data_IF_704862816735
#
_entry.id   IF_704862816735
#
_cell.length_a   1.000
_cell.length_b   1.000
_cell.length_c   1.000
_cell.angle_alpha   90.00
_cell.angle_beta   90.00
_cell.angle_gamma   90.00
#
_symmetry.space_group_name_H-M   'P 1'
#
loop_
_entity.id
_entity.type
_entity.pdbx_description
1 polymer ?
#
# COMPACT_ATOMS: atom_id res chain seq x y z
N UNK A 1 15.46 -1.01 -6.52
CA UNK A 1 16.37 -1.69 -7.41
C UNK A 1 15.26 -2.32 -9.09
N UNK A 2 14.26 -3.06 -8.37
CA UNK A 2 13.96 -4.23 -9.25
C UNK A 2 13.54 -2.86 -10.84
N UNK A 3 13.16 -1.68 -11.36
CA UNK A 3 13.13 -0.83 -11.82
C UNK A 3 14.22 -0.33 -12.95
N UNK A 4 15.11 -0.37 -12.08
CA UNK A 4 16.49 -0.47 -12.95
C UNK A 4 16.73 -1.70 -13.37
N UNK A 5 16.50 -2.67 -13.13
CA UNK A 5 16.42 -4.25 -13.67
C UNK A 5 15.60 -4.40 -14.95
N UNK A 6 14.07 -3.91 -14.23
CA UNK A 6 13.25 -3.83 -15.38
C UNK A 6 13.06 -3.11 -16.67
N UNK A 7 13.84 -2.20 -16.82
CA UNK A 7 14.58 -0.69 -18.01
C UNK A 7 14.84 -1.10 -18.70
N UNK A 8 15.96 -2.11 -18.41
CA UNK A 8 17.20 -3.54 -19.33
C UNK A 8 16.74 -4.05 -19.96
N UNK A 9 15.48 -4.59 -19.34
CA UNK A 9 15.30 -5.97 -20.11
C UNK A 9 13.82 -5.65 -20.83
N UNK A 10 12.92 -6.67 -21.79
CA UNK A 10 12.08 -6.41 -22.50
C UNK A 10 11.18 -6.89 -21.08
N UNK A 11 10.01 -5.83 -21.23
CA UNK A 11 9.23 -5.84 -20.30
C UNK A 11 7.77 -6.99 -20.23
N UNK A 12 7.85 -7.57 -21.81
CA UNK A 12 6.63 -8.77 -21.68
C UNK A 12 6.93 -10.35 -21.39
N UNK A 13 8.28 -10.66 -21.69
CA UNK A 13 8.85 -11.63 -21.11
C UNK A 13 8.63 -11.37 -19.40
N UNK A 14 9.56 -10.46 -18.97
CA UNK A 14 9.43 -10.51 -17.28
C UNK A 14 8.27 -10.44 -17.09
N UNK A 15 7.09 -9.78 -17.40
CA UNK A 15 5.65 -10.10 -16.80
C UNK A 15 4.92 -11.36 -17.09
N UNK A 16 5.43 -12.20 -17.71
CA UNK A 16 4.74 -13.59 -18.21
C UNK A 16 5.81 -14.42 -17.17
N UNK A 17 6.82 -13.98 -16.92
CA UNK A 17 7.82 -14.60 -15.99
C UNK A 17 7.17 -14.64 -14.70
N UNK A 18 7.01 -13.52 -13.82
CA UNK A 18 6.60 -13.06 -12.63
C UNK A 18 5.42 -14.03 -12.56
N UNK A 19 4.15 -13.86 -13.48
CA UNK A 19 2.72 -14.69 -13.59
C UNK A 19 3.23 -16.18 -13.46
N UNK A 20 4.51 -17.02 -14.25
CA UNK A 20 4.58 -18.07 -14.20
C UNK A 20 4.76 -18.59 -12.81
N UNK A 21 6.07 -17.60 -11.87
CA UNK A 21 6.76 -18.12 -11.13
C UNK A 21 5.52 -17.75 -9.59
N UNK A 22 4.48 -16.85 -9.90
CA UNK A 22 3.61 -16.59 -8.75
C UNK A 22 2.86 -17.64 -9.06
N UNK A 23 2.27 -18.13 -9.77
CA UNK A 23 1.31 -19.26 -10.16
C UNK A 23 2.08 -20.47 -9.65
N UNK A 24 3.27 -21.03 -9.84
CA UNK A 24 4.02 -21.85 -9.19
C UNK A 24 4.32 -21.96 -7.88
N UNK A 25 4.07 -20.65 -7.31
CA UNK A 25 4.67 -20.61 -5.78
C UNK A 25 3.38 -20.46 -4.93
N UNK A 26 1.94 -20.42 -5.53
CA UNK A 26 1.27 -20.36 -4.95
C UNK A 26 0.08 -21.44 -4.86
N UNK A 27 0.52 -22.09 -6.24
CA UNK A 27 0.10 -23.91 -6.85
C UNK A 27 0.87 -24.95 -5.50
N UNK A 28 1.97 -24.48 -4.71
CA UNK A 28 3.08 -25.27 -4.06
C UNK A 28 2.36 -25.28 -3.01
N UNK A 29 0.96 -24.12 -2.85
CA UNK A 29 0.53 -24.12 -1.13
C UNK A 29 -0.62 -25.35 -1.21
N UNK A 30 -1.03 -25.35 -1.52
CA UNK A 30 -2.57 -27.24 -2.00
C UNK A 30 -2.22 -28.43 -2.27
N UNK A 31 -0.57 -28.28 -2.77
CA UNK A 31 -0.02 -29.21 -2.84
C UNK A 31 0.50 -29.53 -1.59
N UNK A 32 1.36 -29.10 -1.19
CA UNK A 32 1.47 -29.11 0.55
C UNK A 32 0.56 -29.55 1.43
N UNK A 33 -0.76 -29.00 1.37
CA UNK A 33 -1.74 -29.12 1.97
C UNK A 33 -2.31 -30.82 2.01
N UNK A 34 -2.78 -31.22 0.60
CA UNK A 34 -2.81 -32.62 0.25
C UNK A 34 -1.98 -33.42 0.76
N UNK A 35 -0.58 -33.22 0.61
CA UNK A 35 0.34 -34.09 1.16
C UNK A 35 0.75 -33.99 2.75
N UNK A 36 0.43 -33.32 3.76
CA UNK A 36 -0.22 -33.41 4.53
C UNK A 36 1.27 -32.40 5.41
N UNK A 37 2.45 -31.85 4.40
CA UNK A 37 3.52 -31.44 4.50
C UNK A 37 3.46 -29.61 4.73
N UNK A 38 2.39 -29.25 4.66
CA UNK A 38 1.91 -27.41 4.89
C UNK A 38 2.40 -27.12 6.37
N UNK A 39 3.58 -26.60 6.11
CA UNK A 39 4.18 -25.90 7.39
C UNK A 39 4.10 -24.48 7.33
N UNK A 40 4.50 -23.38 8.12
CA UNK A 40 4.30 -22.17 8.22
C UNK A 40 5.45 -21.72 7.35
N UNK A 41 6.58 -22.47 7.67
CA UNK A 41 7.72 -21.79 6.76
C UNK A 41 7.86 -21.44 5.40
N UNK A 42 7.26 -22.54 5.11
CA UNK A 42 6.75 -23.24 3.83
C UNK A 42 5.73 -21.82 2.89
N UNK A 43 5.24 -21.44 3.92
CA UNK A 43 3.72 -20.30 3.50
C UNK A 43 4.91 -19.30 3.63
N UNK A 44 5.67 -18.74 4.34
CA UNK A 44 6.69 -17.88 4.77
C UNK A 44 7.70 -17.63 3.38
N UNK A 45 8.56 -18.53 2.69
CA UNK A 45 8.69 -19.05 1.58
C UNK A 45 8.41 -18.53 0.32
N UNK A 46 6.64 -18.96 0.51
CA UNK A 46 6.06 -18.58 -0.72
C UNK A 46 5.57 -17.04 -1.10
N UNK A 47 5.02 -16.62 0.33
CA UNK A 47 5.24 -15.13 0.45
C UNK A 47 5.90 -14.24 -0.02
N UNK A 48 7.19 -14.66 0.58
CA UNK A 48 8.07 -13.48 0.05
C UNK A 48 8.67 -13.19 -1.41
N UNK A 49 8.78 -15.31 -1.75
CA UNK A 49 8.79 -14.87 -3.49
C UNK A 49 8.29 -14.29 -4.00
N UNK A 50 6.63 -14.45 -3.96
CA UNK A 50 5.92 -14.21 -4.78
C UNK A 50 6.03 -12.67 -4.56
N UNK A 51 5.99 -12.07 -3.05
CA UNK A 51 6.14 -10.84 -2.96
C UNK A 51 7.01 -10.00 -3.80
N UNK A 52 8.73 -11.02 -3.77
CA UNK A 52 9.23 -10.20 -5.15
C UNK A 52 8.90 -10.29 -6.54
N UNK A 53 8.16 -10.95 -6.97
CA UNK A 53 7.63 -11.52 -8.41
C UNK A 53 6.78 -10.37 -8.79
N UNK A 54 6.15 -9.74 -7.58
CA UNK A 54 4.88 -8.88 -7.78
C UNK A 54 5.54 -7.65 -8.06
N UNK A 55 6.88 -7.29 -7.13
CA UNK A 55 7.72 -5.69 -7.18
C UNK A 55 8.05 -5.78 -8.49
N UNK A 56 8.83 -7.11 -9.96
CA UNK A 56 9.30 -6.87 -10.84
C UNK A 56 8.30 -6.44 -11.65
N UNK A 57 6.56 -7.79 -11.53
CA UNK A 57 5.78 -7.47 -12.28
C UNK A 57 5.02 -5.39 -12.27
N UNK A 58 4.52 -4.98 -11.11
CA UNK A 58 3.99 -3.68 -11.07
C UNK A 58 5.32 -3.13 -11.80
N UNK A 59 5.99 -2.96 -11.57
CA UNK A 59 7.32 -2.16 -12.23
C UNK A 59 7.10 -2.73 -13.96
N UNK A 60 7.36 -3.51 -14.05
CA UNK A 60 7.29 -3.89 -15.52
C UNK A 60 5.84 -3.58 -16.10
N UNK A 61 4.70 -3.67 -15.49
CA UNK A 61 3.30 -3.44 -15.91
C UNK A 61 3.12 -1.86 -15.85
N UNK A 62 3.60 -0.90 -15.45
CA UNK A 62 3.93 0.66 -15.42
C UNK A 62 4.34 1.27 -16.45
N UNK A 63 5.37 0.23 -17.03
CA UNK A 63 6.27 1.16 -18.26
C UNK A 63 5.84 0.05 -19.62
N UNK A 64 5.16 -1.11 -19.48
CA UNK A 64 4.43 -1.69 -20.50
C UNK A 64 3.06 -1.00 -21.12
N UNK A 65 2.45 -0.41 -20.91
CA UNK A 65 1.27 0.16 -21.08
C UNK A 65 1.57 0.98 -22.27
N UNK A 66 2.90 2.58 -21.62
CA UNK A 66 3.14 3.73 -22.80
C UNK A 66 4.14 2.71 -23.87
N UNK A 67 4.02 1.81 -23.80
CA UNK A 67 5.33 0.98 -24.85
C UNK A 67 4.46 0.54 -26.09
N UNK A 68 3.28 0.06 -25.87
CA UNK A 68 2.22 -0.60 -27.15
C UNK A 68 1.07 0.10 -27.35
N UNK A 69 0.74 1.10 -26.68
CA UNK A 69 -0.53 1.96 -27.22
C UNK A 69 0.18 3.30 -26.86
N UNK A 70 -0.62 4.26 -28.87
CA UNK A 70 -0.45 5.51 -28.79
C UNK A 70 -0.55 6.45 -27.53
N UNK A 71 0.13 7.63 -27.92
CA UNK A 71 -0.07 8.78 -26.91
C UNK A 71 -1.38 9.38 -26.68
N UNK A 72 -2.42 8.91 -27.57
CA UNK A 72 -3.78 9.20 -27.18
C UNK A 72 -4.69 8.73 -26.63
N UNK A 73 -3.94 6.89 -26.21
CA UNK A 73 -4.79 6.03 -25.92
C UNK A 73 -4.53 5.97 -24.12
N UNK A 74 -3.11 6.66 -23.66
CA UNK A 74 -2.59 6.30 -22.64
C UNK A 74 -3.89 6.91 -21.64
N UNK A 75 -5.25 7.70 -21.69
CA UNK A 75 -5.54 8.02 -20.79
C UNK A 75 -7.04 7.06 -20.85
N UNK A 76 -7.23 6.57 -22.12
CA UNK A 76 -8.00 5.57 -21.94
C UNK A 76 -7.51 4.18 -21.64
N UNK A 77 -6.42 3.92 -22.20
CA UNK A 77 -6.30 2.84 -21.09
C UNK A 77 -5.39 2.30 -19.73
N UNK A 78 -5.30 3.55 -18.86
CA UNK A 78 -4.66 3.78 -17.55
C UNK A 78 -6.56 3.87 -17.14
N UNK A 79 -7.30 4.28 -17.83
CA UNK A 79 -8.87 4.27 -17.27
C UNK A 79 -9.21 3.33 -16.71
N UNK A 80 -9.17 2.17 -17.80
CA UNK A 80 -9.40 1.00 -18.17
C UNK A 80 -8.56 -0.26 -17.22
N UNK A 81 -7.42 0.25 -16.72
CA UNK A 81 -6.71 -0.35 -15.97
C UNK A 81 -7.38 -0.50 -14.84
N UNK A 82 -7.09 1.29 -13.99
CA UNK A 82 -7.89 1.68 -12.77
C UNK A 82 -9.03 1.18 -12.50
N UNK A 83 -9.69 1.13 -13.14
CA UNK A 83 -11.39 0.47 -13.61
C UNK A 83 -11.27 -0.76 -12.62
N UNK A 84 -9.98 -1.55 -13.66
CA UNK A 84 -10.17 -3.16 -13.17
C UNK A 84 -9.40 -3.39 -11.40
N UNK A 85 -8.28 -2.60 -11.37
CA UNK A 85 -7.79 -2.66 -10.18
C UNK A 85 -8.80 -2.23 -9.04
N UNK A 86 -9.54 -1.22 -9.30
CA UNK A 86 -10.65 -0.45 -8.40
C UNK A 86 -11.62 -1.78 -7.99
N UNK A 87 -12.54 -2.66 -9.29
CA UNK A 87 -13.07 -3.60 -9.49
C UNK A 87 -12.27 -5.03 -8.04
N UNK A 88 -11.30 -5.16 -8.88
CA UNK A 88 -10.65 -6.03 -7.78
C UNK A 88 -10.78 -6.09 -6.26
N UNK A 89 -10.08 -4.95 -6.10
CA UNK A 89 -10.03 -4.21 -4.75
C UNK A 89 -11.23 -4.44 -3.90
N UNK A 90 -11.97 -4.01 -4.38
CA UNK A 90 -14.24 -3.80 -3.99
C UNK A 90 -14.24 -5.71 -3.93
N UNK A 91 -14.28 -5.93 -5.13
CA UNK A 91 -15.13 -7.56 -5.27
C UNK A 91 -14.20 -8.23 -4.28
N UNK A 92 -12.91 -8.78 -4.33
CA UNK A 92 -11.72 -9.17 -4.09
C UNK A 92 -11.98 -10.02 -2.78
N UNK A 93 -12.12 -9.27 -1.92
CA UNK A 93 -12.22 -9.69 -0.79
C UNK A 93 -13.57 -10.11 0.08
N UNK A 94 -14.41 -10.03 -0.31
CA UNK A 94 -15.98 -10.29 -0.66
C UNK A 94 -15.58 -12.06 -1.04
N UNK A 95 -15.24 -12.08 -2.39
CA UNK A 95 -15.66 -12.66 -3.26
C UNK A 95 -14.65 -14.38 -2.53
N UNK A 96 -13.21 -14.00 -1.85
CA UNK A 96 -12.28 -14.66 -1.82
C UNK A 96 -13.09 -15.32 -0.26
N UNK A 97 -13.56 -14.18 0.87
CA UNK A 97 -13.92 -14.44 2.19
C UNK A 97 -14.96 -15.87 1.67
N UNK A 98 -15.95 -15.37 0.51
CA UNK A 98 -17.24 -16.35 0.00
C UNK A 98 -16.11 -18.13 -0.17
N UNK A 99 -15.29 -18.06 -1.46
CA UNK A 99 -14.35 -19.27 -1.85
C UNK A 99 -14.44 -19.67 -0.62
N UNK A 100 -13.00 -19.17 0.44
CA UNK A 100 -12.58 -19.29 1.76
C UNK A 100 -13.44 -20.27 2.68
N UNK A 101 -14.74 -19.75 2.64
CA UNK A 101 -16.24 -20.82 3.28
C UNK A 101 -16.21 -21.84 2.46
N UNK A 102 -16.73 -21.51 1.19
CA UNK A 102 -17.24 -22.65 0.37
C UNK A 102 -16.38 -23.77 -0.06
N UNK A 103 -15.14 -23.65 0.13
CA UNK A 103 -14.02 -24.59 -0.63
C UNK A 103 -12.90 -24.46 0.32
N UNK A 104 -12.87 -23.79 1.15
CA UNK A 104 -11.44 -23.94 2.01
C UNK A 104 -10.06 -22.98 1.54
N UNK A 105 -9.30 -23.04 2.76
CA UNK A 105 -8.41 -21.40 2.19
C UNK A 105 -7.06 -22.36 1.16
N UNK A 106 -7.01 -23.74 1.12
CA UNK A 106 -5.74 -24.21 0.23
C UNK A 106 -6.30 -23.81 -1.31
N UNK A 107 -7.50 -24.30 -1.68
CA UNK A 107 -8.42 -24.43 -2.75
C UNK A 107 -8.49 -23.18 -3.35
N UNK A 108 -8.88 -21.94 -2.25
CA UNK A 108 -8.95 -20.82 -2.57
C UNK A 108 -7.91 -20.35 -3.27
N UNK A 109 -6.84 -20.57 -2.62
CA UNK A 109 -5.49 -20.28 -2.86
C UNK A 109 -5.10 -20.42 -4.51
N UNK A 110 -5.51 -22.12 -4.90
CA UNK A 110 -5.31 -22.34 -6.06
C UNK A 110 -6.02 -21.97 -7.32
N UNK A 111 -7.44 -21.31 -6.87
CA UNK A 111 -8.43 -20.82 -8.18
C UNK A 111 -7.41 -19.14 -8.54
N UNK A 112 -6.95 -18.79 -7.13
CA UNK A 112 -5.77 -17.59 -7.12
C UNK A 112 -4.66 -17.95 -8.07
N UNK A 113 -3.67 -18.86 -7.98
CA UNK A 113 -2.87 -19.49 -8.60
C UNK A 113 -3.36 -19.76 -10.10
N UNK A 114 -4.83 -19.94 -10.71
CA UNK A 114 -4.99 -20.15 -11.80
C UNK A 114 -5.19 -18.70 -12.65
N UNK A 115 -5.26 -18.28 -12.24
CA UNK A 115 -5.55 -16.55 -12.10
C UNK A 115 -4.42 -15.74 -12.57
N UNK A 116 -3.27 -16.26 -12.39
CA UNK A 116 -1.65 -16.03 -12.89
C UNK A 116 -1.66 -16.57 -14.05
N UNK A 117 -1.77 -17.64 -14.58
CA UNK A 117 -1.76 -18.77 -15.34
C UNK A 117 -2.64 -17.86 -16.90
N UNK A 118 -3.79 -17.23 -16.47
CA UNK A 118 -5.08 -16.95 -17.23
C UNK A 118 -4.33 -15.12 -17.23
N UNK A 119 -3.32 -14.59 -16.94
CA UNK A 119 -2.81 -12.89 -17.05
C UNK A 119 -1.46 -13.48 -17.98
N UNK A 120 -0.57 -14.90 -17.62
CA UNK A 120 0.43 -15.13 -18.32
C UNK A 120 0.10 -14.63 -19.95
N UNK A 121 -1.02 -16.11 -19.80
CA UNK A 121 -1.52 -16.55 -21.52
C UNK A 121 -2.26 -15.38 -22.11
N UNK A 122 -3.26 -14.22 -21.50
CA UNK A 122 -3.46 -12.94 -21.87
C UNK A 122 -2.60 -12.45 -22.22
N UNK A 123 -1.54 -11.85 -21.64
CA UNK A 123 0.20 -11.38 -21.89
C UNK A 123 0.53 -11.83 -23.13
N UNK A 124 0.52 -13.33 -23.29
CA UNK A 124 0.92 -14.05 -24.58
C UNK A 124 0.10 -14.09 -25.89
N UNK A 125 -0.79 -12.99 -25.61
CA UNK A 125 -1.52 -13.26 -27.19
C UNK A 125 -1.80 -11.30 -27.10
N UNK A 126 -0.86 -10.82 -26.74
CA UNK A 126 -0.75 -9.25 -26.88
C UNK A 126 0.01 -9.72 -28.65
N UNK A 127 -0.40 -8.93 -29.25
CA UNK A 127 0.16 -8.62 -31.04
C UNK A 127 1.27 -7.50 -30.93
N UNK A 128 0.81 -6.25 -30.25
CA UNK A 128 1.50 -5.11 -29.90
C UNK A 128 3.17 -5.25 -29.91
N UNK A 129 4.12 -5.16 -31.23
CA UNK A 129 5.60 -5.25 -31.05
C UNK A 129 6.02 -4.17 -29.75
N UNK A 130 6.87 -4.86 -28.89
CA UNK A 130 7.51 -4.25 -27.72
C UNK A 130 8.91 -3.24 -28.64
N UNK A 131 8.70 -2.04 -27.94
CA UNK A 131 10.20 -1.47 -28.52
C UNK A 131 11.38 -2.26 -27.64
N UNK A 132 12.55 -2.31 -28.21
CA UNK A 132 13.85 -2.67 -27.67
C UNK A 132 13.78 -1.80 -26.42
N UNK A 133 14.86 -2.51 -25.31
CA UNK A 133 15.12 -1.69 -24.14
C UNK A 133 16.13 -0.65 -24.75
N UNK A 134 15.97 0.74 -24.73
CA UNK A 134 17.22 1.48 -24.44
C UNK A 134 18.60 1.26 -23.43
N UNK A 135 19.87 1.28 -24.12
CA UNK A 135 21.28 1.43 -23.61
C UNK A 135 21.13 2.19 -22.25
N UNK A 136 21.57 1.83 -20.89
CA UNK A 136 21.54 2.88 -19.85
C UNK A 136 22.62 3.38 -19.97
N UNK A 137 22.63 4.70 -19.20
CA UNK A 137 23.79 5.15 -19.41
C UNK A 137 24.72 4.60 -18.06
N UNK A 138 26.10 4.44 -18.38
CA UNK A 138 26.84 3.94 -17.38
C UNK A 138 27.27 4.54 -16.34
N UNK A 139 27.17 6.07 -16.34
CA UNK A 139 27.26 7.04 -15.17
C UNK A 139 26.10 6.62 -13.93
N UNK A 140 24.87 6.34 -14.09
CA UNK A 140 23.66 5.92 -13.50
C UNK A 140 23.45 4.94 -12.31
N UNK A 141 24.63 5.27 -11.63
CA UNK A 141 24.45 4.32 -10.67
C UNK A 141 23.09 4.11 -9.54
N UNK A 142 22.48 3.87 -9.51
CA UNK A 142 21.16 3.76 -8.89
C UNK A 142 21.25 3.93 -6.96
N UNK A 143 22.22 3.64 -6.92
CA UNK A 143 23.05 3.75 -5.28
C UNK A 143 22.86 5.08 -4.87
N UNK A 144 23.85 6.00 -5.76
CA UNK A 144 23.93 7.58 -5.88
C UNK A 144 22.71 7.85 -5.95
N UNK A 145 22.16 8.01 -6.88
CA UNK A 145 20.54 8.46 -6.63
C UNK A 145 19.63 8.24 -5.85
N UNK A 146 19.78 7.03 -5.54
CA UNK A 146 19.09 6.71 -4.13
C UNK A 146 19.68 7.61 -2.66
N UNK A 147 21.06 7.92 -2.75
CA UNK A 147 21.54 8.60 -1.62
C UNK A 147 21.38 10.40 -1.52
N UNK A 148 21.42 10.71 -3.26
CA UNK A 148 21.06 11.95 -3.35
C UNK A 148 19.58 12.39 -3.03
N UNK A 149 18.55 11.46 -3.14
CA UNK A 149 17.02 12.07 -2.58
C UNK A 149 17.17 11.80 -1.09
N UNK A 150 17.83 10.91 -0.73
CA UNK A 150 17.69 10.62 0.56
C UNK A 150 18.28 12.31 1.39
N UNK A 151 19.41 12.81 0.36
CA UNK A 151 20.37 13.86 1.17
C UNK A 151 19.47 15.03 1.28
N UNK A 152 18.35 15.19 -0.20
CA UNK A 152 17.75 16.25 -0.51
C UNK A 152 16.62 16.39 0.69
N UNK A 153 16.24 14.88 0.68
CA UNK A 153 14.77 14.28 2.20
C UNK A 153 14.65 15.09 3.49
N UNK A 154 16.31 14.89 3.62
CA UNK A 154 17.28 14.96 5.11
C UNK A 154 16.81 16.64 5.52
N UNK A 155 17.44 17.49 3.91
CA UNK A 155 18.05 18.99 4.39
C UNK A 155 16.50 19.20 4.23
N UNK A 156 15.48 18.92 3.72
CA UNK A 156 14.23 19.57 3.51
C UNK A 156 13.00 19.51 5.01
N UNK A 157 12.96 20.63 5.89
CA UNK A 157 12.00 20.00 7.18
C UNK A 157 10.62 19.35 6.95
N UNK A 158 9.96 20.43 5.72
CA UNK A 158 9.04 19.85 5.22
C UNK A 158 8.47 18.15 4.85
N UNK A 159 10.01 17.90 4.13
CA UNK A 159 9.97 16.61 3.54
C UNK A 159 10.20 15.47 4.63
N UNK A 160 10.92 16.11 5.37
CA UNK A 160 11.55 15.23 6.48
C UNK A 160 10.21 14.62 7.44
N UNK A 161 9.46 15.60 8.09
CA UNK A 161 8.23 15.48 8.24
C UNK A 161 7.15 14.41 7.78
N UNK A 162 7.21 14.50 6.38
CA UNK A 162 6.56 13.75 5.58
C UNK A 162 7.28 12.74 5.86
N UNK A 163 8.59 12.30 5.59
CA UNK A 163 8.61 11.01 5.59
C UNK A 163 8.93 10.16 7.18
N UNK A 164 9.08 10.80 8.05
CA UNK A 164 9.00 10.75 9.16
C UNK A 164 7.21 10.21 9.98
N UNK A 165 6.40 11.43 9.50
CA UNK A 165 5.14 10.52 9.79
C UNK A 165 4.54 9.65 8.95
N UNK A 166 4.91 9.90 7.19
CA UNK A 166 4.91 8.38 6.82
C UNK A 166 5.18 7.15 7.32
N UNK A 167 6.77 7.06 7.50
CA UNK A 167 7.36 5.49 8.16
C UNK A 167 6.79 5.47 9.45
N UNK A 168 6.19 6.54 10.26
CA UNK A 168 5.85 5.90 11.54
C UNK A 168 3.97 5.19 11.12
N UNK A 169 3.54 6.19 10.62
CA UNK A 169 2.18 5.34 10.53
C UNK A 169 2.55 3.76 10.05
N UNK A 170 2.85 3.86 8.91
CA UNK A 170 3.18 2.45 8.12
C UNK A 170 4.12 1.61 9.34
N UNK A 171 4.83 2.04 9.81
CA UNK A 171 5.40 1.02 10.64
C UNK A 171 4.40 0.55 12.08
N UNK A 172 3.85 1.65 12.63
CA UNK A 172 2.99 0.76 13.34
C UNK A 172 1.77 0.07 12.61
N UNK A 173 1.69 0.82 11.54
CA UNK A 173 0.09 0.16 10.84
C UNK A 173 1.05 -1.10 10.70
N UNK A 174 2.31 -1.70 10.19
CA UNK A 174 2.44 -3.10 9.93
C UNK A 174 2.49 -3.58 11.68
N UNK A 175 2.26 -3.49 12.66
CA UNK A 175 2.39 -3.66 13.80
C UNK A 175 1.02 -4.05 14.07
N UNK A 176 -0.19 -3.48 13.74
CA UNK A 176 -1.37 -3.21 13.73
C UNK A 176 -2.02 -4.70 12.82
N UNK A 177 -1.81 -4.03 11.55
CA UNK A 177 -2.24 -4.99 10.45
C UNK A 177 -2.20 -6.66 10.65
N UNK A 178 -0.45 -7.17 10.92
CA UNK A 178 -0.27 -8.21 11.14
C UNK A 178 -1.02 -9.12 12.08
N UNK A 179 -1.63 -8.42 13.30
CA UNK A 179 -2.51 -9.15 13.91
C UNK A 179 -3.96 -8.86 13.90
N UNK A 180 -4.47 -7.92 13.24
CA UNK A 180 -6.10 -7.31 13.04
C UNK A 180 -6.66 -8.38 12.82
N UNK A 181 -6.49 -9.20 11.74
CA UNK A 181 -7.45 -9.66 11.19
C UNK A 181 -7.67 -10.95 11.66
N UNK A 182 -6.05 -11.32 12.70
CA UNK A 182 -6.04 -12.56 13.24
C UNK A 182 -6.65 -12.84 14.93
N UNK A 183 -6.86 -11.20 14.99
CA UNK A 183 -7.51 -11.21 16.49
C UNK A 183 -9.05 -10.95 16.07
N UNK A 184 -9.31 -9.86 14.63
CA UNK A 184 -10.93 -10.32 14.60
C UNK A 184 -11.55 -11.73 14.47
N UNK A 185 -10.55 -12.56 13.85
CA UNK A 185 -11.41 -13.72 13.37
C UNK A 185 -11.28 -14.73 14.82
N UNK A 186 -10.24 -14.79 15.32
CA UNK A 186 -10.19 -15.79 16.64
C UNK A 186 -10.40 -15.18 17.91
N UNK A 187 -9.94 -14.02 18.20
CA UNK A 187 -10.37 -13.84 19.51
C UNK A 187 -11.72 -12.46 19.81
N UNK A 188 -12.49 -12.03 18.64
CA UNK A 188 -13.60 -11.28 18.42
C UNK A 188 -14.62 -12.51 17.40
N UNK A 189 -14.55 -13.74 17.27
CA UNK A 189 -15.26 -14.09 16.72
C UNK A 189 -16.45 -13.57 15.46
N UNK A 190 -15.57 -12.86 14.59
CA UNK A 190 -16.03 -12.15 13.90
C UNK A 190 -16.06 -13.25 12.71
N UNK A 191 -16.59 -13.57 11.70
CA UNK A 191 -16.41 -15.05 10.58
C UNK A 191 -16.24 -14.03 9.46
N UNK A 192 -14.93 -14.84 8.48
CA UNK A 192 -14.13 -14.16 7.39
C UNK A 192 -15.31 -13.31 6.09
N UNK A 193 -16.72 -13.99 6.42
CA UNK A 193 -17.40 -13.35 5.18
C UNK A 193 -17.64 -11.77 5.59
N UNK A 194 -18.08 -11.53 7.30
CA UNK A 194 -18.61 -10.64 8.23
C UNK A 194 -17.47 -9.45 7.88
N UNK A 195 -16.26 -9.88 7.95
CA UNK A 195 -14.76 -8.87 8.16
C UNK A 195 -14.24 -8.81 6.22
N UNK A 196 -15.14 -9.61 5.36
CA UNK A 196 -15.02 -9.10 4.42
C UNK A 196 -16.01 -8.06 3.83
N UNK A 197 -17.20 -8.17 4.14
CA UNK A 197 -18.19 -6.96 4.45
C UNK A 197 -17.67 -5.97 4.93
N UNK A 198 -17.28 -5.39 5.77
CA UNK A 198 -16.62 -4.32 6.40
C UNK A 198 -15.22 -4.01 5.71
N UNK A 199 -14.98 -4.59 5.42
CA UNK A 199 -13.73 -3.93 4.12
C UNK A 199 -14.27 -3.13 2.76
N UNK A 200 -15.06 -4.10 2.24
CA UNK A 200 -16.01 -3.55 1.36
C UNK A 200 -16.38 -1.93 1.64
N UNK A 201 -17.42 -2.05 3.11
CA UNK A 201 -17.62 -0.62 3.74
C UNK A 201 -16.87 0.32 3.46
N UNK A 202 -16.12 -0.22 4.46
CA UNK A 202 -14.40 0.18 3.91
C UNK A 202 -13.86 1.34 2.60
N UNK A 203 -14.01 0.79 1.69
CA UNK A 203 -13.76 0.43 0.56
C UNK A 203 -14.65 1.86 -0.41
N UNK A 204 -16.03 1.80 -0.13
CA UNK A 204 -16.84 2.83 -0.24
C UNK A 204 -15.93 4.07 0.05
N UNK A 205 -15.95 3.78 1.66
CA UNK A 205 -15.37 5.01 2.87
C UNK A 205 -14.44 5.71 1.71
N UNK A 206 -13.78 4.92 1.07
CA UNK A 206 -12.50 5.56 0.69
C UNK A 206 -12.59 6.53 -0.54
N UNK A 207 -13.17 5.76 -1.85
CA UNK A 207 -14.05 6.79 -2.23
C UNK A 207 -14.56 7.89 -2.42
N UNK A 208 -15.63 7.81 -0.95
CA UNK A 208 -15.87 9.31 -0.52
C UNK A 208 -14.59 10.21 0.43
N UNK A 209 -13.74 9.64 0.74
CA UNK A 209 -13.07 10.49 1.56
C UNK A 209 -12.37 10.52 0.21
N UNK A 210 -11.91 10.14 -0.73
CA UNK A 210 -11.07 10.59 -1.73
C UNK A 210 -11.97 12.25 -2.35
N UNK A 211 -13.04 11.97 -2.79
CA UNK A 211 -14.32 12.92 -3.53
C UNK A 211 -14.05 14.70 -1.93
N UNK A 212 -14.05 14.31 -0.84
CA UNK A 212 -13.96 15.33 0.19
C UNK A 212 -12.87 15.55 0.44
N UNK A 213 -11.13 15.43 -0.45
CA UNK A 213 -10.09 15.60 0.39
C UNK A 213 -10.17 17.04 -0.20
N UNK A 214 -10.59 17.46 -1.56
CA UNK A 214 -10.79 18.75 -1.96
C UNK A 214 -11.25 19.79 -1.49
N UNK A 215 -12.62 19.83 -1.06
CA UNK A 215 -13.54 20.58 -0.12
C UNK A 215 -12.93 20.50 1.53
N UNK A 216 -12.09 19.35 1.88
CA UNK A 216 -12.15 19.63 3.18
C UNK A 216 -10.49 20.13 2.74
N UNK A 217 -9.64 20.32 2.13
CA UNK A 217 -8.45 21.08 2.07
C UNK A 217 -8.35 22.53 1.52
N UNK A 218 -9.52 22.53 0.79
CA UNK A 218 -9.94 23.95 0.35
C UNK A 218 -10.52 24.39 1.78
N UNK A 219 -11.25 23.96 2.61
CA UNK A 219 -11.62 24.31 4.04
C UNK A 219 -10.15 24.71 4.89
N UNK A 220 -9.95 23.93 5.03
CA UNK A 220 -8.57 23.77 6.52
C UNK A 220 -7.43 24.31 5.86
N UNK A 221 -7.26 23.94 4.45
CA UNK A 221 -5.70 24.16 4.23
C UNK A 221 -5.04 22.50 3.96
N UNK A 222 -3.99 22.01 3.08
CA UNK A 222 -2.97 21.39 3.01
C UNK A 222 -2.39 20.64 4.07
N UNK A 223 -1.78 21.18 5.15
CA UNK A 223 -1.37 20.69 5.75
C UNK A 223 -2.26 20.60 7.11
N UNK A 224 -3.14 21.25 7.31
CA UNK A 224 -4.14 20.70 8.42
C UNK A 224 -4.91 19.37 7.77
N UNK A 225 -5.36 19.15 6.56
CA UNK A 225 -5.96 18.04 6.22
C UNK A 225 -5.19 17.02 6.16
N UNK A 226 -3.84 16.89 6.22
CA UNK A 226 -3.12 16.48 5.87
C UNK A 226 -3.02 15.60 7.91
N UNK A 227 -2.55 16.50 8.32
CA UNK A 227 -2.86 16.46 9.96
C UNK A 227 -4.44 15.75 10.04
N UNK A 228 -5.46 16.31 9.92
CA UNK A 228 -6.52 15.47 10.37
C UNK A 228 -6.29 14.02 10.23
N UNK A 229 -6.54 13.78 9.11
CA UNK A 229 -6.13 12.50 8.00
C UNK A 229 -5.29 11.18 8.82
N UNK A 230 -3.87 12.11 9.13
CA UNK A 230 -3.22 11.30 10.19
C UNK A 230 -3.78 10.97 11.57
N UNK A 231 -4.39 11.79 12.18
CA UNK A 231 -4.72 12.22 13.51
C UNK A 231 -6.19 11.09 13.20
N UNK A 232 -6.86 11.31 12.82
CA UNK A 232 -8.14 10.02 12.17
C UNK A 232 -7.83 8.86 12.21
N UNK A 233 -6.96 8.08 11.55
CA UNK A 233 -6.03 7.02 10.97
C UNK A 233 -5.72 6.34 12.19
N UNK A 234 -4.95 7.01 13.22
CA UNK A 234 -4.72 6.74 14.82
C UNK A 234 -5.77 6.45 15.79
N UNK A 235 -6.69 7.04 15.66
CA UNK A 235 -8.03 7.13 16.40
C UNK A 235 -8.92 5.77 16.23
N UNK A 236 -9.33 5.70 14.62
CA UNK A 236 -9.46 4.73 14.11
C UNK A 236 -8.63 2.93 14.29
N UNK A 237 -7.93 3.27 14.66
CA UNK A 237 -6.70 1.91 14.85
C UNK A 237 -7.45 1.86 16.14
N UNK A 238 -7.63 2.38 17.16
CA UNK A 238 -7.69 2.57 18.69
C UNK A 238 -9.34 2.01 19.10
N UNK A 239 -9.84 1.87 17.83
CA UNK A 239 -11.41 1.14 17.94
C UNK A 239 -11.05 -0.50 18.30
N UNK A 240 -10.11 -0.82 17.69
CA UNK A 240 -10.14 -2.77 17.84
C UNK A 240 -9.89 -3.27 18.94
N UNK A 241 -9.02 -2.58 19.40
CA UNK A 241 -8.44 -3.27 21.16
C UNK A 241 -9.79 -2.65 21.89
N UNK A 242 -10.17 -1.57 21.78
CA UNK A 242 -11.84 -1.22 22.45
C UNK A 242 -12.72 -2.29 21.79
N UNK A 243 -12.84 -2.37 20.50
CA UNK A 243 -14.02 -3.92 20.57
C UNK A 243 -14.19 -5.41 21.66
N UNK A 244 -12.33 -5.23 22.22
CA UNK A 244 -12.02 -6.26 22.27
C UNK A 244 -12.68 -6.06 24.22
N UNK A 245 -12.84 -4.78 25.00
CA UNK A 245 -13.11 -4.63 25.48
C UNK A 245 -14.79 -4.39 25.89
N UNK A 246 -15.28 -3.60 24.62
CA UNK A 246 -16.95 -3.56 24.67
C UNK A 246 -17.45 -5.13 23.71
N UNK A 247 -17.41 -6.25 24.23
CA UNK A 247 -17.90 -7.13 23.69
C UNK A 247 -19.16 -7.00 22.72
N UNK A 248 -19.75 -6.05 23.71
CA UNK A 248 -21.66 -5.95 22.60
C UNK A 248 -21.54 -4.88 22.28
N UNK A 249 -20.50 -4.07 21.77
CA UNK A 249 -20.21 -3.30 20.43
C UNK A 249 -19.14 -3.68 19.13
N UNK A 250 -18.47 -4.96 18.95
CA UNK A 250 -17.68 -5.40 18.41
C UNK A 250 -17.76 -4.73 16.67
N UNK A 251 -18.87 -5.22 16.60
CA UNK A 251 -19.81 -5.18 14.94
C UNK A 251 -19.43 -3.37 14.64
N UNK A 252 -20.10 -2.90 15.25
CA UNK A 252 -20.37 -1.14 15.48
C UNK A 252 -18.95 -0.77 15.10
N UNK A 253 -18.18 -0.98 16.43
CA UNK A 253 -16.55 -0.51 16.26
C UNK A 253 -15.68 -0.92 14.94
N UNK A 254 -16.22 -2.09 14.91
CA UNK A 254 -14.98 -2.33 12.96
C UNK A 254 -15.53 -1.51 12.34
N UNK A 255 -17.11 -1.69 11.93
CA UNK A 255 -17.61 -0.96 10.80
C UNK A 255 -17.17 0.66 11.02
N UNK A 256 -17.49 1.61 12.26
CA UNK A 256 -16.87 2.89 12.74
C UNK A 256 -15.32 2.77 12.09
N UNK A 257 -14.74 2.08 12.34
CA UNK A 257 -13.09 1.58 12.44
C UNK A 257 -12.93 1.54 10.46
N UNK A 258 -13.74 0.29 10.14
CA UNK A 258 -13.40 0.99 8.57
C UNK A 258 -13.88 2.04 7.65
N UNK A 259 -14.97 2.60 8.22
CA UNK A 259 -15.76 4.02 8.08
C UNK A 259 -14.08 4.81 7.80
N UNK A 260 -13.94 5.33 9.16
CA UNK A 260 -13.38 6.27 9.08
C UNK A 260 -12.02 6.10 8.64
N UNK A 261 -11.08 4.54 8.66
CA UNK A 261 -9.85 4.93 8.20
C UNK A 261 -9.88 4.57 6.50
N UNK A 262 -11.39 4.63 6.14
CA UNK A 262 -11.38 4.93 4.59
C UNK A 262 -11.55 6.09 4.05
N UNK A 263 -12.35 7.12 4.75
CA UNK A 263 -12.10 8.31 4.90
C UNK A 263 -10.90 8.80 4.72
N UNK A 264 -10.26 8.79 6.05
CA UNK A 264 -8.63 9.31 6.65
C UNK A 264 -7.52 8.90 5.97
N UNK A 265 -7.64 8.15 5.37
CA UNK A 265 -6.47 7.05 4.11
C UNK A 265 -6.51 8.74 2.80
N UNK A 266 -7.31 8.59 2.32
CA UNK A 266 -7.18 9.54 0.75
C UNK A 266 -6.99 11.06 1.49
N UNK A 267 -7.23 11.57 2.34
CA UNK A 267 -7.03 13.15 3.43
C UNK A 267 -5.42 13.24 3.43
N UNK A 268 -4.79 11.90 4.04
CA UNK A 268 -3.65 11.71 4.60
C UNK A 268 -2.67 12.23 3.01
N UNK A 269 -2.84 10.77 2.34
CA UNK A 269 -2.21 10.29 1.05
C UNK A 269 -2.48 11.31 -0.01
N UNK A 270 -3.69 11.56 -0.20
CA UNK A 270 -3.70 12.59 -1.67
C UNK A 270 -2.91 14.02 -1.18
N UNK A 271 -3.02 14.58 0.10
CA UNK A 271 -2.29 15.62 0.26
C UNK A 271 -0.91 15.81 0.23
N UNK A 272 -0.46 14.52 0.90
CA UNK A 272 1.08 13.96 1.23
C UNK A 272 1.54 14.29 -0.10
N UNK A 273 1.24 13.67 -1.05
CA UNK A 273 1.57 13.18 -2.50
C UNK A 273 1.67 14.66 -3.05
N UNK A 274 0.53 15.40 -3.36
CA UNK A 274 0.18 16.70 -3.66
C UNK A 274 1.25 17.57 -3.10
N UNK A 275 1.46 17.72 -1.96
CA UNK A 275 2.66 18.93 -1.31
C UNK A 275 3.93 18.16 -1.73
N UNK A 276 4.57 17.00 -1.79
CA UNK A 276 5.14 16.45 -2.36
C UNK A 276 5.97 17.37 -3.76
N UNK A 277 4.86 16.94 -4.22
CA UNK A 277 4.73 17.60 -6.15
C UNK A 277 4.63 18.74 -5.66
N UNK A 278 4.51 19.63 -5.28
CA UNK A 278 4.43 21.08 -5.49
C UNK A 278 5.76 21.42 -4.67
N UNK A 279 6.44 20.86 -4.24
CA UNK A 279 7.71 21.30 -3.69
C UNK A 279 9.39 20.69 -4.10
N UNK A 280 8.63 20.12 -4.54
CA UNK A 280 10.10 18.94 -5.33
C UNK A 280 10.28 19.56 -6.75
N UNK A 281 11.70 20.14 -7.48
CA UNK A 281 12.13 20.25 -8.64
C UNK A 281 11.24 19.12 -9.78
N UNK A 282 11.11 19.60 -10.79
CA UNK A 282 10.54 18.31 -11.57
C UNK A 282 11.96 16.68 -11.86
N UNK A 283 12.95 17.60 -12.00
CA UNK A 283 14.36 16.70 -11.97
C UNK A 283 15.10 15.77 -11.36
N UNK A 284 13.96 16.12 -10.15
CA UNK A 284 14.41 15.32 -8.02
C UNK A 284 12.89 14.94 -8.20
N UNK A 285 11.86 14.82 -8.74
CA UNK A 285 10.54 14.06 -8.35
C UNK A 285 10.74 12.92 -8.17
N UNK A 286 11.12 11.95 -8.89
CA UNK A 286 11.22 10.55 -9.19
C UNK A 286 12.40 9.97 -8.02
N UNK A 287 13.08 10.60 -7.56
CA UNK A 287 14.52 9.92 -6.43
C UNK A 287 13.37 10.57 -5.33
N UNK A 288 13.11 11.66 -4.74
CA UNK A 288 12.46 12.11 -3.62
C UNK A 288 11.21 11.02 -3.57
N UNK A 289 10.52 10.28 -4.55
CA UNK A 289 9.23 9.39 -4.55
C UNK A 289 9.74 8.18 -4.00
N UNK A 290 11.13 7.61 -4.60
CA UNK A 290 11.96 6.50 -4.21
C UNK A 290 12.24 6.38 -2.64
N UNK A 291 12.82 7.56 -2.18
CA UNK A 291 13.47 7.78 -0.71
C UNK A 291 12.06 7.70 0.10
N UNK A 292 10.82 8.36 -0.19
CA UNK A 292 9.87 8.16 0.27
C UNK A 292 9.19 7.11 0.71
N UNK A 293 8.85 6.08 -0.59
CA UNK A 293 8.89 4.75 -0.66
C UNK A 293 9.16 3.64 0.38
N UNK A 294 10.47 4.08 0.12
CA UNK A 294 11.45 3.50 1.11
C UNK A 294 11.11 3.14 2.32
N UNK A 295 11.53 4.53 2.78
CA UNK A 295 11.01 5.07 4.36
C UNK A 295 9.41 4.72 4.60
N UNK A 296 8.52 4.83 3.74
CA UNK A 296 6.88 4.74 4.02
C UNK A 296 6.54 3.35 4.24
N UNK A 297 7.06 2.68 3.23
CA UNK A 297 6.33 1.22 3.11
C UNK A 297 7.16 -0.07 3.37
N UNK A 298 8.73 0.53 3.53
CA UNK A 298 9.75 -0.44 4.03
C UNK A 298 10.04 -0.45 5.54
N UNK A 299 9.34 0.58 6.27
CA UNK A 299 9.09 0.31 8.00
C UNK A 299 7.59 -0.75 7.90
N UNK A 300 7.01 -0.99 6.61
CA UNK A 300 5.61 -1.85 7.11
C UNK A 300 5.74 -3.07 7.50
N UNK A 301 6.76 -4.29 6.71
CA UNK A 301 7.24 -5.49 7.11
C UNK A 301 8.22 -5.39 8.71
N UNK A 302 8.88 -4.44 8.42
CA UNK A 302 9.31 -4.35 9.92
C UNK A 302 8.74 -4.02 10.75
N UNK A 303 6.88 -3.53 10.93
CA UNK A 303 6.74 -3.50 11.70
C UNK A 303 5.56 -4.52 12.19
N UNK A 304 5.48 -5.38 11.13
CA UNK A 304 4.69 -6.52 10.97
C UNK A 304 5.41 -7.76 12.19
N UNK A 305 7.08 -7.35 11.44
CA UNK A 305 7.68 -8.55 12.68
C UNK A 305 7.83 -8.16 13.83
N UNK A 306 7.75 -6.87 14.44
CA UNK A 306 7.88 -6.28 15.81
C UNK A 306 6.54 -6.83 16.33
N UNK A 307 5.17 -6.38 15.00
CA UNK A 307 4.07 -6.96 15.76
C UNK A 307 3.85 -8.61 16.30
N UNK A 308 4.26 -9.53 15.17
CA UNK A 308 4.38 -10.71 15.63
C UNK A 308 5.51 -11.17 17.26
N UNK A 309 6.42 -10.69 17.50
CA UNK A 309 7.29 -10.85 18.46
C UNK A 309 6.59 -9.92 20.15
N UNK A 310 5.75 -8.65 19.79
CA UNK A 310 5.25 -7.93 20.91
C UNK A 310 3.68 -8.77 21.27
N UNK A 311 3.16 -9.74 20.07
CA UNK A 311 2.25 -10.28 20.24
C UNK A 311 2.62 -11.49 21.00
N UNK A 312 3.28 -12.35 20.53
CA UNK A 312 4.39 -13.70 21.29
C UNK A 312 4.45 -13.38 23.01
N UNK A 313 5.39 -11.77 23.60
CA UNK A 313 5.82 -11.27 24.49
C UNK A 313 4.67 -10.47 25.46
N UNK A 314 3.68 -10.16 24.78
CA UNK A 314 2.75 -9.34 25.59
C UNK A 314 1.42 -9.60 25.25
N UNK A 315 0.69 -10.31 24.33
CA UNK A 315 -0.39 -11.11 24.02
C UNK A 315 -0.65 -9.88 22.88
N UNK A 316 -1.80 -10.39 22.21
CA UNK A 316 -1.88 -10.10 20.49
C UNK A 316 -3.02 -8.50 21.39
N UNK A 317 -3.35 -8.60 21.92
CA UNK A 317 -4.19 -7.27 22.62
C UNK A 317 -3.36 -6.10 22.84
N UNK A 318 -2.14 -6.36 23.84
CA UNK A 318 -1.34 -5.41 23.76
C UNK A 318 -0.57 -4.81 22.91
N UNK A 319 -0.38 -5.87 21.84
CA UNK A 319 0.64 -5.26 20.57
C UNK A 319 -0.06 -4.59 19.60
N UNK A 320 -1.45 -4.86 19.58
CA UNK A 320 -2.82 -3.82 18.94
C UNK A 320 -2.58 -2.55 19.60
N UNK A 321 -2.84 -2.13 20.79
CA UNK A 321 -2.57 -1.39 21.52
C UNK A 321 -1.27 -0.38 21.60
N UNK A 322 -0.39 -0.94 21.40
CA UNK A 322 0.92 -0.61 20.80
C UNK A 322 1.00 -0.07 19.36
N UNK A 323 0.46 -0.78 18.50
CA UNK A 323 0.35 -0.08 16.97
C UNK A 323 -1.14 1.02 16.87
N UNK A 324 -1.87 1.04 17.39
CA UNK A 324 -2.83 2.09 17.25
C UNK A 324 -2.24 3.58 17.87
N UNK A 325 -1.50 3.09 19.43
CA UNK A 325 -0.76 4.54 19.89
C UNK A 325 -0.09 5.34 19.24
N UNK A 326 1.47 4.16 19.18
CA UNK A 326 2.20 4.53 18.20
C UNK A 326 1.85 5.07 16.92
N UNK A 327 0.27 4.63 16.54
CA UNK A 327 0.34 5.73 14.84
C UNK A 327 0.05 7.21 15.46
N UNK A 328 -0.84 7.37 16.33
CA UNK A 328 -1.30 8.34 16.86
C UNK A 328 0.40 9.16 16.73
N UNK A 329 1.38 8.70 17.61
CA UNK A 329 2.70 9.35 17.71
C UNK A 329 3.12 10.25 16.63
N UNK A 330 2.76 9.32 14.89
CA UNK A 330 3.20 10.24 13.93
C UNK A 330 2.42 11.51 13.65
N UNK A 331 1.53 12.21 14.32
CA UNK A 331 0.94 13.34 14.37
C UNK A 331 2.09 14.44 14.54
N UNK A 332 2.94 14.12 15.72
CA UNK A 332 4.05 14.81 16.42
C UNK A 332 5.18 15.55 15.50
N UNK A 333 5.29 14.21 14.12
CA UNK A 333 6.07 14.67 13.15
C UNK A 333 5.63 16.23 12.14
N UNK A 334 4.01 16.00 11.91
CA UNK A 334 3.41 17.04 11.33
C UNK A 334 3.49 18.29 12.43
N UNK A 335 3.12 18.05 13.75
CA UNK A 335 2.76 19.28 14.94
C UNK A 335 4.12 20.31 14.85
N UNK A 336 5.04 19.27 14.79
CA UNK A 336 6.46 20.12 15.49
C UNK A 336 7.14 20.62 13.73
N UNK A 337 6.18 20.65 12.61
CA UNK A 337 6.76 20.75 11.42
C UNK A 337 6.50 21.93 10.69
N UNK A 338 7.19 22.76 9.86
CA UNK A 338 6.59 23.65 9.21
C UNK A 338 5.05 23.97 9.07
N UNK A 339 5.03 22.68 8.80
CA UNK A 339 3.86 22.02 7.83
C UNK A 339 2.21 22.71 7.87
N UNK A 340 1.99 22.87 9.18
CA UNK A 340 1.04 23.28 9.98
C UNK A 340 0.36 25.14 8.96
N UNK A 341 1.42 25.44 8.80
CA UNK A 341 1.36 26.84 8.43
C UNK A 341 1.04 27.33 7.18
N UNK A 342 1.59 25.86 6.03
CA UNK A 342 1.08 25.64 4.86
C UNK A 342 -0.82 25.86 4.74
N UNK A 343 -1.11 27.11 4.48
CA UNK A 343 -2.59 27.50 3.82
C UNK A 343 -2.52 27.53 2.44
N UNK A 344 -3.42 26.90 1.73
CA UNK A 344 -3.58 26.78 0.04
C UNK A 344 -2.89 27.96 -0.72
N UNK A 345 -2.16 27.02 -1.60
CA UNK A 345 -1.23 27.79 -3.16
C UNK A 345 -2.10 29.39 -3.60
N UNK A 346 -1.81 30.38 -2.78
CA UNK A 346 -1.84 31.52 -3.53
C UNK A 346 -0.50 32.38 -3.07
N UNK A 347 0.34 31.79 -2.14
CA UNK A 347 1.53 32.60 -1.69
C UNK A 347 2.85 31.87 -1.79
N UNK A 348 3.09 31.02 -2.45
CA UNK A 348 4.18 29.77 -2.17
C UNK A 348 5.06 29.81 -3.45
N UNK A 349 4.06 30.60 -4.22
CA UNK A 349 5.43 30.98 -6.05
C UNK A 349 6.00 32.34 -5.41
N UNK A 350 5.91 32.83 -4.55
CA UNK A 350 6.38 33.84 -4.03
C UNK A 350 8.10 34.02 -2.89
N UNK A 351 7.49 32.92 -1.74
CA UNK A 351 8.65 32.67 -0.91
C UNK A 351 9.53 31.46 -1.23
N UNK A 352 9.51 30.57 -2.01
CA UNK A 352 10.64 29.37 -2.91
C UNK A 352 11.62 30.05 -3.51
N UNK A 353 11.55 31.28 -4.43
CA UNK A 353 12.20 31.57 -5.47
C UNK A 353 13.24 33.25 -4.71
N UNK A 354 13.32 33.71 -3.95
CA UNK A 354 13.39 34.44 -2.74
C UNK A 354 14.51 33.95 -1.88
N UNK A 355 15.05 32.70 -1.61
CA UNK A 355 15.84 32.59 -0.45
C UNK A 355 17.11 31.17 -1.45
#
# INVERSE_FOLDING_TARGET
PAGAWVDRLRRRPVLIATDLGRALLLGSIPLAALLGFLRIEHLYLVALLASVLTVFFDVAAGSYLPAIVSRGQLVEGNSKLAASESLAQIAGPGVGGVLVQLITAPLTILVDAISFLVSALSLRLIRAAEPAPTPADPEQRIWHEIGDGLRLLMREPVLRAFAGCSGTLNGFGGVFDALFKVYAIRHLAISPALLGTIFSLGSVAWFLGAVLVNRVTLRLGQGQTMLLGALLIGIANLLVPLAGVLLGAVLPLLVCRSLLLGIANPLYNVTSISMRQALTPPRLLGRVNASMEFIGVGTLPLGALVGGALAEMLGVWNALMIGALGGLVAVFWLVLSPVRSLRSSGQSHKAVISR
#
